data_IF_500827075814
#
_entry.id   IF_500827075814
#
_cell.length_a   1.000
_cell.length_b   1.000
_cell.length_c   1.000
_cell.angle_alpha   90.00
_cell.angle_beta   90.00
_cell.angle_gamma   90.00
#
_symmetry.space_group_name_H-M   'P 1'
#
loop_
_entity.id
_entity.type
_entity.pdbx_description
1 polymer ?
#
# COMPACT_ATOMS: atom_id res chain seq x y z
N UNK A 1 -15.17 -5.78 1.56
CA UNK A 1 -15.56 -5.36 1.39
C UNK A 1 -16.02 -5.82 0.15
N UNK A 2 -15.77 -6.12 -0.70
CA UNK A 2 -16.66 -5.86 -1.93
C UNK A 2 -17.00 -6.88 -2.58
N UNK A 3 -18.36 -7.32 -2.47
CA UNK A 3 -18.54 -8.65 -3.28
C UNK A 3 -19.81 -8.01 -4.46
N UNK A 4 -18.53 -7.97 -5.47
CA UNK A 4 -19.85 -6.87 -6.60
C UNK A 4 -19.22 -7.89 -8.26
N UNK A 5 -20.20 -7.69 -8.73
CA UNK A 5 -19.86 -8.71 -10.33
C UNK A 5 -19.15 -8.34 -10.98
N UNK A 6 -18.19 -8.28 -12.05
CA UNK A 6 -17.65 -7.64 -12.76
C UNK A 6 -18.30 -6.81 -13.57
N UNK A 7 -19.61 -6.70 -13.63
CA UNK A 7 -20.36 -5.74 -14.58
C UNK A 7 -20.26 -4.38 -13.93
N UNK A 8 -20.82 -4.66 -12.53
CA UNK A 8 -20.61 -3.42 -11.35
C UNK A 8 -19.49 -2.83 -11.71
N UNK A 9 -18.33 -3.45 -11.70
CA UNK A 9 -16.89 -3.15 -11.52
C UNK A 9 -16.74 -1.79 -12.31
N UNK A 10 -17.16 -2.95 -13.66
CA UNK A 10 -16.62 -1.90 -14.62
C UNK A 10 -17.55 -0.54 -14.95
N UNK A 11 -18.71 -0.36 -14.16
CA UNK A 11 -19.44 0.56 -14.26
C UNK A 11 -18.88 1.45 -13.50
N UNK A 12 -18.43 0.88 -12.36
CA UNK A 12 -17.57 1.85 -11.32
C UNK A 12 -16.07 2.31 -11.60
N UNK A 13 -16.11 2.19 -12.23
CA UNK A 13 -14.65 2.18 -13.25
C UNK A 13 -14.80 3.21 -14.10
N UNK A 14 -15.17 3.06 -15.14
CA UNK A 14 -15.87 3.83 -15.65
C UNK A 14 -16.13 5.15 -15.48
N UNK A 15 -17.26 5.38 -14.08
CA UNK A 15 -17.99 6.32 -13.44
C UNK A 15 -16.46 7.31 -12.84
N UNK A 16 -16.05 6.62 -12.77
CA UNK A 16 -14.34 6.86 -11.76
C UNK A 16 -13.58 7.86 -12.78
N UNK A 17 -13.43 7.26 -13.99
CA UNK A 17 -12.45 7.83 -14.71
C UNK A 17 -13.63 9.23 -15.33
N UNK A 18 -14.48 9.41 -15.63
CA UNK A 18 -15.35 10.43 -16.00
C UNK A 18 -15.58 11.59 -15.13
N UNK A 19 -15.37 11.12 -13.86
CA UNK A 19 -15.04 12.27 -12.19
C UNK A 19 -13.72 12.26 -12.70
N UNK A 20 -12.29 12.14 -13.24
CA UNK A 20 -11.21 12.33 -13.31
C UNK A 20 -10.75 11.54 -11.67
N UNK A 21 -11.17 10.33 -11.16
CA UNK A 21 -10.58 9.64 -10.14
C UNK A 21 -9.45 8.73 -10.45
N UNK A 22 -9.78 7.93 -12.05
CA UNK A 22 -9.02 7.54 -12.47
C UNK A 22 -7.97 8.16 -13.97
N UNK A 23 -7.11 7.88 -13.74
CA UNK A 23 -6.05 8.50 -14.90
C UNK A 23 -6.09 7.91 -16.25
N UNK A 24 -6.76 7.94 -17.08
CA UNK A 24 -6.31 7.21 -18.33
C UNK A 24 -6.85 6.09 -18.26
N UNK A 25 -6.73 5.34 -19.57
CA UNK A 25 -7.06 3.70 -19.69
C UNK A 25 -6.73 2.78 -19.07
N UNK A 26 -5.50 3.07 -18.29
CA UNK A 26 -4.65 2.05 -17.48
C UNK A 26 -5.12 1.74 -16.02
N UNK A 27 -6.36 1.68 -15.45
CA UNK A 27 -6.79 1.56 -14.22
C UNK A 27 -6.14 2.44 -13.12
N UNK A 28 -4.71 3.42 -13.70
CA UNK A 28 -4.36 4.44 -12.14
C UNK A 28 -5.36 4.71 -11.16
N UNK A 29 -5.57 4.67 -10.41
CA UNK A 29 -6.14 5.64 -8.98
C UNK A 29 -5.58 6.89 -8.45
N UNK A 30 -6.46 7.68 -8.20
CA UNK A 30 -5.94 8.68 -7.88
C UNK A 30 -6.50 8.59 -6.11
N UNK A 31 -5.86 8.13 -4.98
CA UNK A 31 -6.38 7.88 -3.83
C UNK A 31 -6.30 8.73 -3.09
N UNK A 32 -5.48 10.37 -3.85
CA UNK A 32 -6.00 11.49 -3.14
C UNK A 32 -7.13 12.03 -2.90
N UNK A 33 -7.67 11.66 -4.17
CA UNK A 33 -9.27 12.45 -4.30
C UNK A 33 -9.96 11.34 -3.88
N UNK A 34 -9.59 10.11 -3.28
CA UNK A 34 -10.59 9.33 -3.01
C UNK A 34 -10.34 9.75 -1.30
N UNK A 35 -9.52 10.64 -1.08
CA UNK A 35 -9.50 10.66 0.74
C UNK A 35 -8.65 9.74 1.51
N UNK A 36 -7.53 9.31 0.60
CA UNK A 36 -7.04 8.57 1.13
C UNK A 36 -5.50 9.06 0.87
N UNK A 37 -5.12 9.86 1.76
CA UNK A 37 -4.07 10.93 1.76
C UNK A 37 -2.87 10.69 2.42
N UNK A 38 -3.11 9.76 3.65
CA UNK A 38 -2.20 9.32 4.94
C UNK A 38 -1.17 8.15 4.32
N UNK A 39 0.18 8.67 4.46
CA UNK A 39 1.05 7.36 3.84
C UNK A 39 1.88 6.70 5.24
N UNK A 40 1.98 6.10 5.17
CA UNK A 40 3.07 5.58 6.19
C UNK A 40 3.94 4.18 5.79
N UNK A 41 4.72 4.18 6.23
CA UNK A 41 6.10 3.53 6.28
C UNK A 41 5.86 2.38 7.68
N UNK A 42 5.75 1.54 7.15
CA UNK A 42 5.66 0.74 9.14
C UNK A 42 6.83 -0.44 8.89
N UNK A 43 7.98 -0.54 9.49
CA UNK A 43 8.65 -1.71 9.78
C UNK A 43 8.38 -2.43 10.81
N UNK A 44 8.34 -4.22 10.11
CA UNK A 44 7.96 -5.36 11.00
C UNK A 44 8.53 -6.11 11.05
N UNK A 45 9.64 -6.24 12.92
CA UNK A 45 9.96 -7.28 13.21
C UNK A 45 9.21 -7.97 13.61
N UNK A 46 10.09 -9.09 13.01
CA UNK A 46 9.41 -10.88 13.36
C UNK A 46 10.72 -11.38 14.52
N UNK A 47 9.52 -12.63 15.23
CA UNK A 47 10.32 -13.20 16.17
C UNK A 47 11.19 -14.42 15.46
N UNK A 48 10.43 -14.92 14.36
CA UNK A 48 11.20 -16.02 13.74
C UNK A 48 11.51 -16.02 12.22
N UNK A 49 12.49 -15.53 11.92
CA UNK A 49 12.59 -15.30 10.25
C UNK A 49 11.87 -16.68 9.04
N UNK A 50 11.21 -17.51 9.65
CA UNK A 50 10.54 -18.89 9.09
C UNK A 50 9.10 -18.34 9.07
N UNK A 51 8.78 -17.40 9.88
CA UNK A 51 7.64 -16.77 10.14
C UNK A 51 7.17 -15.37 9.26
N UNK A 52 8.14 -15.13 8.44
CA UNK A 52 7.88 -13.94 7.18
C UNK A 52 7.15 -14.00 6.11
N UNK A 53 6.92 -15.32 6.02
CA UNK A 53 5.91 -15.43 4.75
C UNK A 53 4.46 -15.67 5.30
N UNK A 54 4.26 -16.44 6.35
CA UNK A 54 2.63 -15.97 6.91
C UNK A 54 2.90 -15.19 7.50
N UNK A 55 3.21 -14.18 7.75
CA UNK A 55 3.22 -12.70 8.03
C UNK A 55 2.82 -11.90 7.05
N UNK A 56 3.21 -11.99 5.66
CA UNK A 56 3.13 -11.39 4.54
C UNK A 56 1.97 -11.80 4.01
N UNK A 57 0.87 -13.15 4.10
CA UNK A 57 -0.19 -14.02 3.99
C UNK A 57 -0.72 -13.07 4.98
N UNK A 58 -0.39 -12.87 6.32
CA UNK A 58 -1.70 -11.86 7.13
C UNK A 58 -2.07 -10.55 6.12
N UNK A 59 -1.09 -10.04 6.37
CA UNK A 59 -0.73 -8.66 5.34
C UNK A 59 -1.27 -8.65 4.25
N UNK A 60 -1.67 -9.43 3.21
CA UNK A 60 -2.20 -9.42 1.76
C UNK A 60 -3.33 -9.62 2.27
N UNK A 61 -4.30 -9.53 3.46
CA UNK A 61 -5.26 -9.92 4.04
C UNK A 61 -5.88 -8.33 4.39
N UNK A 62 -4.89 -7.53 4.60
CA UNK A 62 -5.28 -6.06 4.76
C UNK A 62 -5.49 -5.18 3.71
N UNK A 63 -6.19 -4.63 3.21
CA UNK A 63 -6.62 -3.71 1.69
C UNK A 63 -5.79 -2.36 1.73
N UNK A 64 -5.44 -2.08 2.72
CA UNK A 64 -4.76 -0.63 3.30
C UNK A 64 -3.27 -0.68 2.88
N UNK A 65 -3.14 -2.17 3.39
CA UNK A 65 -0.77 -2.37 3.20
C UNK A 65 -1.06 -2.29 1.38
N UNK A 66 -0.41 -1.53 0.69
CA UNK A 66 -0.17 -1.56 -0.40
C UNK A 66 0.94 -2.21 -1.20
N UNK A 67 2.18 -2.16 -0.17
CA UNK A 67 3.15 -2.52 -0.72
C UNK A 67 3.87 -3.16 0.35
N UNK A 68 4.50 -4.44 0.15
CA UNK A 68 4.96 -5.09 1.57
C UNK A 68 6.23 -5.59 0.79
N UNK A 69 7.45 -5.08 1.72
CA UNK A 69 9.08 -6.29 1.00
C UNK A 69 9.23 -6.64 2.32
N UNK A 70 10.08 -8.19 1.91
CA UNK A 70 10.91 -9.08 2.74
C UNK A 70 12.42 -8.36 2.80
N UNK A 71 13.07 -7.53 3.19
CA UNK A 71 14.15 -6.87 3.46
C UNK A 71 15.23 -7.40 4.26
N UNK A 72 16.59 -6.89 4.05
CA UNK A 72 17.60 -7.25 4.44
C UNK A 72 17.67 -5.91 5.61
N UNK A 73 18.44 -5.82 6.88
CA UNK A 73 18.48 -5.22 8.00
C UNK A 73 18.08 -5.09 8.88
N UNK A 74 17.15 -4.34 9.57
CA UNK A 74 16.85 -4.20 10.70
C UNK A 74 15.33 -4.74 11.04
N UNK A 75 14.64 -4.41 9.74
CA UNK A 75 12.97 -4.69 9.79
C UNK A 75 13.16 -6.37 9.08
N UNK A 76 12.29 -7.46 9.12
CA UNK A 76 12.16 -8.23 8.09
C UNK A 76 11.20 -7.52 7.05
N UNK A 77 10.03 -7.23 7.48
CA UNK A 77 9.17 -6.78 6.61
C UNK A 77 8.75 -5.19 6.26
N UNK A 78 9.06 -4.47 5.45
CA UNK A 78 9.22 -3.13 5.34
C UNK A 78 7.50 -2.91 4.64
N UNK A 79 6.41 -2.50 5.13
CA UNK A 79 5.50 -2.32 4.27
C UNK A 79 4.78 -0.36 4.14
N UNK A 80 4.42 -0.43 3.14
CA UNK A 80 3.75 1.14 2.81
C UNK A 80 2.09 0.62 3.11
N UNK A 81 1.77 1.89 4.21
CA UNK A 81 0.00 1.61 3.92
C UNK A 81 -0.38 3.03 3.69
N UNK A 82 -1.81 3.10 3.19
CA UNK A 82 -2.91 3.82 2.99
C UNK A 82 -3.21 4.36 3.89
N UNK A 83 -3.62 5.50 4.33
CA UNK A 83 -4.81 5.55 5.30
C UNK A 83 -5.92 6.63 5.14
N UNK A 84 -7.38 6.66 5.52
CA UNK A 84 -7.82 8.35 5.44
C UNK A 84 -7.28 9.19 6.35
N UNK A 85 -6.42 9.18 7.50
CA UNK A 85 -6.12 9.64 8.57
C UNK A 85 -5.33 9.19 9.40
N UNK A 86 -4.83 10.06 10.69
CA UNK A 86 -4.24 9.54 11.76
C UNK A 86 -5.25 8.61 12.47
N UNK A 87 -6.50 8.48 12.40
CA UNK A 87 -6.89 7.53 13.57
C UNK A 87 -7.32 6.39 12.58
N UNK A 88 -7.65 6.52 11.51
CA UNK A 88 -7.42 5.00 10.46
C UNK A 88 -5.80 4.20 10.23
N UNK A 89 -4.75 5.33 10.06
CA UNK A 89 -3.52 4.44 10.47
C UNK A 89 -3.73 4.17 11.71
N UNK A 90 -3.54 4.50 12.97
CA UNK A 90 -3.41 3.84 14.21
C UNK A 90 -4.23 2.74 14.32
N UNK A 91 -5.61 2.71 13.67
CA UNK A 91 -6.37 1.40 13.35
C UNK A 91 -5.73 0.35 13.17
N UNK A 92 -4.61 0.50 11.56
CA UNK A 92 -3.98 -0.38 10.15
C UNK A 92 -2.84 -0.75 11.31
N UNK A 93 -2.25 -0.14 11.76
CA UNK A 93 -0.81 -0.37 12.47
C UNK A 93 -1.01 -1.15 13.49
N UNK A 94 -2.33 -0.74 14.27
CA UNK A 94 -2.63 -2.01 15.80
C UNK A 94 -2.80 -3.26 15.05
N UNK A 95 -3.38 -3.51 13.72
CA UNK A 95 -4.01 -4.50 13.67
C UNK A 95 -2.82 -5.47 12.77
N UNK A 96 -1.42 -4.89 12.32
CA UNK A 96 -0.08 -5.31 12.24
C UNK A 96 0.72 -5.69 12.92
N UNK A 97 0.45 -5.33 14.45
CA UNK A 97 0.84 -5.85 15.86
C UNK A 97 0.59 -6.55 16.18
N UNK A 98 -1.16 -7.03 15.96
CA UNK A 98 -1.39 -8.11 16.13
C UNK A 98 -1.87 -9.40 15.58
N UNK A 99 -0.22 -9.21 14.70
CA UNK A 99 -0.67 -10.50 14.01
C UNK A 99 0.59 -11.25 14.83
N UNK A 100 -0.07 -12.82 14.68
CA UNK A 100 1.04 -13.67 15.62
C UNK A 100 2.37 -13.69 15.19
N UNK A 101 3.11 -13.52 15.78
CA UNK A 101 4.79 -13.57 14.97
C UNK A 101 5.20 -12.46 15.08
N UNK A 102 4.90 -10.93 15.11
CA UNK A 102 4.82 -9.71 15.08
C UNK A 102 5.66 -9.22 16.28
N UNK A 103 6.93 -9.24 16.57
CA UNK A 103 7.39 -8.90 17.71
C UNK A 103 7.30 -7.19 18.04
N UNK A 104 7.47 -6.62 17.06
CA UNK A 104 7.04 -5.15 17.18
C UNK A 104 7.12 -4.19 15.65
N UNK A 105 6.46 -3.14 15.76
CA UNK A 105 6.32 -2.41 14.61
C UNK A 105 6.99 -1.03 14.51
N UNK A 106 7.43 -0.28 14.21
CA UNK A 106 7.75 0.97 13.82
C UNK A 106 7.75 1.60 12.46
N UNK A 107 7.09 2.70 12.77
CA UNK A 107 6.07 3.59 11.77
C UNK A 107 6.75 4.63 11.56
N UNK A 108 6.88 5.12 10.21
CA UNK A 108 7.26 6.36 9.57
C UNK A 108 6.37 7.40 9.22
N UNK A 109 5.87 8.12 9.06
CA UNK A 109 4.95 8.86 8.66
C UNK A 109 5.83 9.88 7.35
N UNK A 110 4.89 9.71 6.01
CA UNK A 110 5.17 10.37 4.89
C UNK A 110 4.97 12.13 5.13
N UNK A 111 5.50 12.62 5.04
CA UNK A 111 5.37 14.24 5.29
C UNK A 111 5.14 14.22 3.73
N UNK A 112 5.65 13.88 2.71
CA UNK A 112 5.55 14.61 1.30
C UNK A 112 6.12 13.58 0.67
N UNK A 113 5.19 13.26 -0.07
CA UNK A 113 5.39 12.23 -1.65
C UNK A 113 6.33 13.19 -2.47
N UNK A 114 7.59 13.31 -2.61
CA UNK A 114 8.56 14.51 -3.39
C UNK A 114 8.63 13.89 -4.69
N UNK A 115 8.74 12.35 -5.15
CA UNK A 115 8.63 11.97 -6.48
C UNK A 115 8.04 10.46 -6.20
N UNK A 116 6.81 10.63 -7.52
CA UNK A 116 6.02 9.58 -7.76
C UNK A 116 6.05 9.35 -9.24
N UNK A 117 6.79 9.07 -10.05
CA UNK A 117 6.66 8.81 -11.33
C UNK A 117 7.50 7.95 -11.58
N UNK A 118 6.97 6.90 -11.75
CA UNK A 118 7.10 5.28 -12.44
C UNK A 118 7.44 5.36 -13.82
N UNK A 119 7.42 5.69 -14.72
CA UNK A 119 8.22 6.28 -16.13
C UNK A 119 9.49 6.55 -16.02
N UNK A 120 10.01 7.75 -15.10
CA UNK A 120 11.44 8.30 -15.15
C UNK A 120 12.59 7.04 -15.53
N UNK A 121 12.42 6.06 -14.70
CA UNK A 121 13.20 4.36 -14.96
C UNK A 121 13.17 4.32 -16.29
N UNK A 122 11.87 4.65 -17.08
CA UNK A 122 11.51 4.20 -18.03
C UNK A 122 12.12 5.01 -19.14
N UNK A 123 12.12 6.17 -19.01
CA UNK A 123 12.64 7.50 -19.86
C UNK A 123 14.40 7.26 -20.33
N UNK A 124 14.85 6.75 -18.70
CA UNK A 124 16.19 6.44 -18.69
C UNK A 124 16.47 5.02 -19.41
N UNK A 125 15.66 4.17 -19.48
CA UNK A 125 16.51 2.58 -20.43
C UNK A 125 15.90 3.16 -21.66
N UNK A 126 15.02 4.21 -22.13
CA UNK A 126 15.05 3.76 -23.61
C UNK A 126 15.98 5.09 -24.09
N UNK A 127 16.82 5.44 -23.33
CA UNK A 127 17.62 6.75 -23.47
C UNK A 127 18.80 5.89 -23.75
N UNK A 128 19.31 4.55 -22.73
CA UNK A 128 20.43 4.10 -23.46
C UNK A 128 20.41 2.83 -24.16
N UNK A 129 19.69 2.66 -24.56
CA UNK A 129 19.39 2.03 -26.14
C UNK A 129 19.53 2.78 -27.21
#
# INVERSE_FOLDING_TARGET
>A
RLLISAGTVHVRVKKMEDLGIIKGSSLTLDYKMLGYNFIAYVGVLIDRSRRTYEIIEELKKKPYVTVAHITTGKYNIFCKIRAKGTEHAREIIFSIDDIEGVLRTETMISLEESINDKKRLMKNIFQEL
#
